data_IF_863231932370
#
_entry.id   IF_863231932370
#
_cell.length_a   1.000
_cell.length_b   1.000
_cell.length_c   1.000
_cell.angle_alpha   90.00
_cell.angle_beta   90.00
_cell.angle_gamma   90.00
#
_symmetry.space_group_name_H-M   'P 1'
#
loop_
_entity.id
_entity.type
_entity.pdbx_description
1 polymer ?
#
# COMPACT_ATOMS: atom_id res chain seq x y z
N UNK A 1 -4.04 10.98 9.72
CA UNK A 1 -4.25 9.42 10.06
C UNK A 1 -3.91 9.23 10.88
N UNK A 2 -4.58 8.62 12.03
CA UNK A 2 -4.23 7.32 13.16
C UNK A 2 -3.38 6.55 12.97
N UNK A 3 -1.74 6.78 13.59
CA UNK A 3 -0.69 5.61 13.04
C UNK A 3 -0.51 3.91 14.39
N UNK A 4 -1.96 3.72 13.35
CA UNK A 4 -2.54 2.82 15.04
C UNK A 4 -1.85 1.40 14.19
N UNK A 5 -1.15 1.09 13.28
CA UNK A 5 -0.69 -0.09 12.62
C UNK A 5 -1.92 -0.90 11.93
N UNK A 6 -3.04 -0.43 11.81
CA UNK A 6 -4.49 -0.94 10.82
C UNK A 6 -4.45 -0.04 9.76
N UNK A 7 -4.66 -0.48 8.37
CA UNK A 7 -5.21 -0.47 7.24
C UNK A 7 -6.10 -0.34 6.73
N UNK A 8 -6.68 0.95 7.28
CA UNK A 8 -8.68 1.27 6.70
C UNK A 8 -8.10 2.23 5.11
N UNK A 9 -9.73 2.76 5.00
CA UNK A 9 -9.91 3.67 4.29
C UNK A 9 -9.04 4.89 3.97
N UNK A 10 -9.26 5.51 5.12
CA UNK A 10 -8.81 6.44 5.41
C UNK A 10 -6.96 6.39 5.18
N UNK A 11 -6.63 5.46 5.53
CA UNK A 11 -4.83 5.14 5.18
C UNK A 11 -5.04 4.86 3.62
N UNK A 12 -5.60 4.46 2.95
CA UNK A 12 -5.67 4.34 1.44
C UNK A 12 -5.71 5.83 0.90
N UNK A 13 -7.08 6.74 1.13
CA UNK A 13 -6.97 7.94 0.52
C UNK A 13 -5.72 8.99 1.21
N UNK A 14 -5.16 8.91 2.42
CA UNK A 14 -3.97 8.98 3.11
C UNK A 14 -2.55 8.85 1.63
N UNK A 15 -2.43 7.76 1.31
CA UNK A 15 -1.61 7.54 0.32
C UNK A 15 -1.55 7.74 -0.44
N UNK A 16 -2.57 7.93 -1.29
CA UNK A 16 -3.27 8.59 -2.51
C UNK A 16 -2.73 10.02 -2.73
N UNK A 17 -3.11 10.62 -1.62
CA UNK A 17 -2.58 12.04 -1.35
C UNK A 17 -1.57 12.04 -1.29
N UNK A 18 -0.61 11.21 -0.90
CA UNK A 18 1.07 11.45 -0.58
C UNK A 18 1.86 11.09 -1.92
N UNK A 19 1.01 10.08 -2.81
CA UNK A 19 1.76 9.55 -4.05
C UNK A 19 1.67 10.56 -4.98
N UNK A 20 0.38 11.24 -5.25
CA UNK A 20 0.12 12.54 -5.40
C UNK A 20 1.21 13.86 -5.46
N UNK A 21 1.30 13.95 -4.12
CA UNK A 21 2.05 15.03 -3.54
C UNK A 21 3.92 15.00 -4.07
N UNK A 22 4.02 13.44 -3.60
CA UNK A 22 5.52 13.46 -3.78
C UNK A 22 5.78 13.24 -5.30
N UNK A 23 4.64 12.27 -5.87
CA UNK A 23 5.49 11.79 -7.64
C UNK A 23 4.49 12.27 -8.50
N UNK A 24 3.44 13.58 -7.99
CA UNK A 24 2.82 14.15 -9.34
C UNK A 24 1.90 12.87 -9.84
N UNK A 25 1.24 12.02 -8.89
CA UNK A 25 0.68 10.70 -9.62
C UNK A 25 -0.61 10.31 -10.18
N UNK A 26 -1.13 12.23 -9.86
CA UNK A 26 -2.29 12.14 -10.60
C UNK A 26 -3.50 11.26 -10.27
N UNK A 27 -3.76 10.57 -8.93
CA UNK A 27 -4.29 9.83 -8.47
C UNK A 27 -5.71 10.46 -8.25
N UNK A 28 -7.05 9.42 -8.37
CA UNK A 28 -8.44 10.07 -7.89
C UNK A 28 -8.11 9.53 -6.09
N UNK A 29 -8.51 10.55 -5.26
CA UNK A 29 -8.20 10.44 -3.85
C UNK A 29 -10.13 9.91 -3.54
N UNK A 30 -10.23 8.53 -3.57
CA UNK A 30 -11.48 7.78 -3.18
C UNK A 30 -11.12 6.94 -1.72
N UNK A 31 -9.93 6.72 -1.37
CA UNK A 31 -9.49 5.93 -0.46
C UNK A 31 -10.14 4.20 -0.22
N UNK A 32 -9.87 3.97 -1.88
CA UNK A 32 -10.25 2.74 -2.34
C UNK A 32 -8.57 2.20 -3.42
N UNK A 33 -8.13 0.91 -2.45
CA UNK A 33 -7.28 -0.07 -3.40
C UNK A 33 -7.88 -1.00 -4.04
N UNK A 34 -8.03 -0.58 -5.38
CA UNK A 34 -8.38 -1.34 -6.30
C UNK A 34 -7.90 -2.52 -7.00
N UNK A 35 -9.13 -3.57 -6.95
CA UNK A 35 -8.47 -4.78 -8.05
C UNK A 35 -7.88 -5.72 -7.26
N UNK A 36 -7.21 -6.19 -6.31
CA UNK A 36 -6.52 -6.43 -5.45
C UNK A 36 -6.34 -8.04 -5.69
N UNK A 37 -5.36 -9.33 -6.09
CA UNK A 37 -5.85 -10.68 -5.57
C UNK A 37 -6.25 -10.97 -4.58
N UNK A 38 -7.07 -11.59 -4.25
CA UNK A 38 -7.85 -12.11 -2.88
C UNK A 38 -7.21 -13.32 -2.64
N UNK A 39 -5.92 -13.96 -2.96
CA UNK A 39 -5.18 -14.60 -2.33
C UNK A 39 -4.22 -13.91 -1.56
N UNK A 40 -3.68 -12.52 -1.96
CA UNK A 40 -2.93 -11.97 -1.08
C UNK A 40 -3.47 -11.42 0.36
N UNK A 41 -5.22 -11.38 0.25
CA UNK A 41 -5.58 -10.48 1.81
C UNK A 41 -5.14 -11.71 2.65
N UNK A 42 -4.97 -13.01 2.90
CA UNK A 42 -4.09 -13.81 3.82
C UNK A 42 -3.02 -13.47 4.39
N UNK A 43 -2.07 -12.71 3.33
CA UNK A 43 -0.92 -11.70 3.55
C UNK A 43 -1.09 -10.60 4.47
N UNK A 44 -2.00 -10.07 4.38
CA UNK A 44 -2.23 -8.74 4.92
C UNK A 44 -3.98 -9.01 6.22
N UNK A 45 -3.16 -9.08 7.07
CA UNK A 45 -4.36 -9.27 7.82
C UNK A 45 -4.71 -8.13 8.75
N UNK A 46 -3.77 -7.21 9.02
CA UNK A 46 -3.63 -5.60 9.34
C UNK A 46 -4.53 -4.71 8.06
N UNK A 47 -4.78 -5.09 6.98
CA UNK A 47 -5.66 -4.51 6.51
C UNK A 47 -6.84 -4.44 6.81
N UNK A 48 -7.93 -3.50 6.96
CA UNK A 48 -9.13 -4.08 7.89
C UNK A 48 -10.67 -3.02 6.59
N UNK A 49 -10.06 -2.28 6.34
CA UNK A 49 -10.79 -1.29 5.11
C UNK A 49 -10.23 -0.62 4.07
N UNK A 50 -10.86 -0.39 2.46
CA UNK A 50 -10.39 0.71 2.05
C UNK A 50 -9.98 -0.17 1.29
N UNK A 51 -9.82 -1.42 0.54
CA UNK A 51 -9.49 -2.58 -0.72
C UNK A 51 -10.62 -2.87 -1.18
N UNK A 52 -10.16 -3.70 -2.62
CA UNK A 52 -10.79 -4.35 -3.26
C UNK A 52 -10.20 -5.49 -3.40
N UNK A 53 -10.55 -6.73 -2.91
CA UNK A 53 -10.22 -7.90 -3.15
C UNK A 53 -11.03 -8.50 -3.97
N UNK A 54 -10.43 -9.58 -5.28
CA UNK A 54 -10.84 -9.90 -6.17
C UNK A 54 -9.76 -11.28 -6.67
N UNK A 55 -10.76 -12.24 -7.20
CA UNK A 55 -10.18 -13.30 -8.05
C UNK A 55 -9.64 -13.19 -9.34
N UNK A 56 -10.16 -12.38 -10.14
CA UNK A 56 -9.65 -11.54 -11.35
C UNK A 56 -9.64 -10.11 -11.20
N UNK A 57 -7.76 -10.02 -11.10
CA UNK A 57 -7.22 -8.54 -10.50
C UNK A 57 -6.58 -7.77 -11.69
N UNK A 58 -6.63 -6.83 -11.88
CA UNK A 58 -6.17 -5.95 -13.01
C UNK A 58 -5.59 -5.02 -12.14
N UNK A 59 -4.97 -4.75 -10.47
CA UNK A 59 -4.32 -4.05 -9.86
C UNK A 59 -4.71 -2.55 -10.03
N UNK A 60 -4.01 -2.01 -9.15
CA UNK A 60 -3.99 -0.70 -8.78
C UNK A 60 -2.97 0.86 -8.79
N UNK A 61 -3.99 1.71 -9.74
CA UNK A 61 -2.40 2.64 -9.90
C UNK A 61 -1.87 3.57 -8.69
N UNK A 62 -2.63 3.38 -7.29
CA UNK A 62 -2.13 4.05 -6.24
C UNK A 62 -0.88 2.98 -6.08
N UNK A 63 -1.01 1.41 -6.07
CA UNK A 63 -0.01 0.24 -5.92
C UNK A 63 1.31 0.96 -7.06
N UNK A 64 0.85 0.86 -8.22
CA UNK A 64 1.86 1.40 -9.09
C UNK A 64 2.78 2.54 -8.51
N UNK A 65 1.97 3.70 -8.11
CA UNK A 65 2.91 4.72 -7.94
C UNK A 65 3.60 4.46 -6.84
N UNK A 66 3.25 3.36 -5.01
CA UNK A 66 3.95 2.85 -4.36
C UNK A 66 4.92 2.35 -4.89
N UNK A 67 4.82 1.40 -5.55
CA UNK A 67 5.93 0.38 -5.82
C UNK A 67 6.82 1.34 -6.98
N UNK A 68 6.72 2.28 -7.39
CA UNK A 68 7.70 3.14 -8.65
C UNK A 68 8.57 4.51 -7.18
N UNK A 69 7.45 4.77 -6.15
CA UNK A 69 8.29 5.48 -5.16
C UNK A 69 9.31 4.67 -4.50
N UNK A 70 8.69 3.31 -4.14
CA UNK A 70 9.97 2.34 -3.10
C UNK A 70 11.39 2.35 -4.49
N UNK A 71 11.17 2.30 -5.48
CA UNK A 71 11.53 1.98 -6.81
C UNK A 71 11.91 0.52 -6.74
N UNK A 72 10.59 -0.14 -6.98
CA UNK A 72 10.64 -1.61 -6.80
C UNK A 72 10.88 -1.97 -8.44
N UNK A 73 11.57 -2.67 -8.81
CA UNK A 73 12.16 -3.42 -10.43
C UNK A 73 10.76 -4.29 -10.51
N UNK A 74 10.22 -3.43 -11.43
CA UNK A 74 9.15 -4.40 -12.11
C UNK A 74 9.07 -5.50 -13.12
N UNK A 75 8.89 -6.40 -13.53
CA UNK A 75 8.75 -6.93 -14.86
C UNK A 75 8.04 -6.27 -16.23
N UNK A 76 8.33 -7.21 -17.12
CA UNK A 76 7.31 -6.66 -18.20
C UNK A 76 6.14 -6.90 -17.77
N UNK A 77 5.06 -6.19 -18.29
CA UNK A 77 3.44 -7.00 -18.03
C UNK A 77 3.05 -7.24 -16.46
N UNK A 78 3.84 -6.83 -15.57
CA UNK A 78 3.47 -7.40 -14.41
C UNK A 78 2.27 -5.83 -14.06
N UNK A 79 1.23 -6.66 -13.40
CA UNK A 79 0.12 -5.93 -12.67
C UNK A 79 0.45 -5.29 -11.41
N UNK A 80 -0.20 -4.21 -11.17
CA UNK A 80 0.44 -3.27 -10.22
C UNK A 80 -0.69 -3.59 -8.23
N UNK A 81 -0.47 -5.21 -8.00
CA UNK A 81 -0.54 -5.43 -6.51
C UNK A 81 0.37 -5.30 -5.74
N UNK A 82 -0.71 -5.62 -4.70
CA UNK A 82 0.11 -5.73 -3.50
C UNK A 82 0.49 -7.20 -3.15
N UNK A 83 1.81 -7.67 -2.78
CA UNK A 83 2.28 -8.77 -3.17
C UNK A 83 3.58 -8.94 -2.19
N UNK A 84 3.86 -10.43 -1.39
CA UNK A 84 5.02 -10.47 -0.67
C UNK A 84 6.17 -9.80 -1.00
N UNK A 85 6.42 -9.32 -2.35
CA UNK A 85 7.38 -9.03 -2.93
C UNK A 85 7.30 -7.14 -2.89
N UNK A 86 6.07 -6.54 -2.87
CA UNK A 86 5.62 -5.06 -2.64
C UNK A 86 6.15 -4.96 -0.94
N UNK A 87 5.45 -5.60 -0.17
CA UNK A 87 5.38 -5.94 1.30
C UNK A 87 6.95 -5.65 1.58
N UNK A 88 7.64 -6.42 1.22
CA UNK A 88 9.33 -6.90 1.50
C UNK A 88 9.85 -5.72 1.74
N UNK A 89 9.65 -4.97 0.46
CA UNK A 89 9.81 -3.36 -0.12
C UNK A 89 9.79 -2.63 0.94
N UNK A 90 8.43 -2.28 1.06
CA UNK A 90 8.22 -1.57 2.03
C UNK A 90 8.54 -1.50 3.45
N UNK A 91 8.95 -2.95 3.86
CA UNK A 91 9.24 -3.25 4.87
C UNK A 91 10.86 -3.13 4.95
N UNK A 92 11.63 -3.14 3.97
CA UNK A 92 12.75 -2.63 4.04
C UNK A 92 12.64 -1.38 3.82
N UNK A 93 12.25 -0.45 2.90
CA UNK A 93 12.22 0.67 2.97
C UNK A 93 12.17 1.55 4.66
N UNK A 94 11.36 0.76 5.50
CA UNK A 94 11.01 1.42 6.71
C UNK A 94 12.40 0.85 7.72
N UNK A 95 13.37 0.15 7.17
CA UNK A 95 14.22 -0.68 8.57
C UNK A 95 13.49 -1.78 9.08
N UNK A 96 12.53 -1.82 8.69
CA UNK A 96 11.74 -3.24 9.15
C UNK A 96 12.24 -4.74 8.60
N UNK A 97 12.46 -5.58 9.82
CA UNK A 97 12.83 -7.04 9.31
C UNK A 97 11.42 -7.57 8.53
N UNK A 98 11.93 -7.89 7.21
CA UNK A 98 10.58 -8.46 6.40
C UNK A 98 10.26 -9.70 6.23
N UNK A 99 9.06 -9.76 6.46
CA UNK A 99 8.31 -11.20 6.63
C UNK A 99 7.33 -11.53 5.64
N UNK A 100 7.10 -10.49 4.56
CA UNK A 100 6.48 -10.36 3.54
C UNK A 100 4.76 -10.49 3.76
N UNK A 101 4.43 -9.43 4.76
CA UNK A 101 3.13 -9.59 5.31
C UNK A 101 2.76 -8.37 6.72
N UNK A 102 1.77 -7.86 6.08
CA UNK A 102 0.87 -6.70 6.95
C UNK A 102 0.16 -7.27 7.94
N UNK A 103 0.66 -7.71 8.84
CA UNK A 103 -0.12 -8.63 10.03
C UNK A 103 -0.37 -7.66 10.96
N UNK A 104 -1.54 -7.16 11.17
CA UNK A 104 -2.18 -6.23 12.25
C UNK A 104 -2.21 -6.25 13.69
N UNK A 105 -1.96 -5.63 14.35
CA UNK A 105 -1.19 -4.50 14.15
C UNK A 105 0.10 -4.30 13.71
N UNK A 106 0.49 -3.92 12.16
CA UNK A 106 1.92 -3.46 11.75
C UNK A 106 2.48 -2.22 12.01
N UNK A 107 3.65 -2.46 12.26
CA UNK A 107 4.79 -1.73 12.20
C UNK A 107 4.94 -1.24 11.51
N UNK A 108 5.20 -1.66 9.81
CA UNK A 108 5.21 -1.17 8.37
C UNK A 108 4.42 -0.23 8.18
N UNK A 109 2.73 -0.83 8.64
CA UNK A 109 1.85 -0.09 8.01
C UNK A 109 1.65 1.85 8.95
N UNK A 110 2.28 1.17 10.32
CA UNK A 110 2.80 2.76 11.54
C UNK A 110 2.87 3.32 10.47
N UNK A 111 4.45 3.29 10.04
CA UNK A 111 4.95 3.69 9.82
C UNK A 111 4.77 4.40 8.52
N UNK A 112 4.34 3.53 7.32
CA UNK A 112 3.93 3.94 6.01
C UNK A 112 2.99 5.56 6.95
N UNK A 113 1.84 5.21 7.43
CA UNK A 113 0.56 6.19 8.59
C UNK A 113 1.72 7.46 8.56
N UNK A 114 2.66 7.48 9.53
CA UNK A 114 3.14 8.29 10.29
C UNK A 114 4.21 9.14 9.35
N UNK A 115 4.62 8.14 7.62
CA UNK A 115 4.89 9.27 6.55
C UNK A 115 4.02 9.98 6.12
N UNK A 116 3.33 9.73 5.89
CA UNK A 116 1.79 10.00 5.07
C UNK A 116 1.42 11.40 6.32
N UNK A 117 1.19 11.11 7.09
CA UNK A 117 1.15 12.59 8.20
C UNK A 117 2.20 13.56 8.01
N UNK A 118 2.76 13.29 7.41
CA UNK A 118 4.04 14.37 7.30
C UNK A 118 3.67 15.32 6.23
N UNK A 119 2.91 14.45 4.51
CA UNK A 119 2.34 14.95 3.70
C UNK A 119 1.10 15.82 3.54
N UNK A 120 0.47 15.49 3.97
CA UNK A 120 -1.32 15.72 4.13
C UNK A 120 -1.85 15.72 5.29
N UNK A 121 -1.04 16.45 6.61
CA UNK A 121 -2.00 17.04 7.45
C UNK A 121 -2.45 18.28 7.22
#
# INVERSE_FOLDING_TARGET
ISADGWWGEETSAGLQRFMNAVRGAGLVVDGVISSQPAREAARCPGIVGGWEWVEDYHGSPTILAMQTWLKLRRGSGATSTMNGKTIRTLQQHYGISPDDRLDGPSQTIMALQNEINQYVG
#
